data_IF_388530201010
#
_entry.id   IF_388530201010
#
_cell.length_a   1.000
_cell.length_b   1.000
_cell.length_c   1.000
_cell.angle_alpha   90.00
_cell.angle_beta   90.00
_cell.angle_gamma   90.00
#
_symmetry.space_group_name_H-M   'P 1'
#
loop_
_entity.id
_entity.type
_entity.pdbx_description
1 polymer ?
#
# COMPACT_ATOMS: atom_id res chain seq x y z
N UNK A 1 -10.10 -34.00 -18.42
CA UNK A 1 -12.00 -33.29 -17.73
C UNK A 1 -10.47 -32.25 -17.76
N UNK A 2 -11.71 -30.58 -17.99
CA UNK A 2 -11.01 -28.80 -17.62
C UNK A 2 -11.83 -28.84 -17.03
N UNK A 3 -11.16 -28.76 -15.78
CA UNK A 3 -12.01 -28.29 -14.68
C UNK A 3 -12.66 -26.33 -14.95
N UNK A 4 -13.32 -26.27 -15.21
CA UNK A 4 -14.31 -25.12 -15.20
C UNK A 4 -13.97 -24.23 -14.09
N UNK A 5 -12.57 -23.68 -13.67
CA UNK A 5 -12.46 -22.81 -13.05
C UNK A 5 -13.11 -21.59 -12.59
N UNK A 6 -14.43 -21.72 -11.98
CA UNK A 6 -14.96 -20.68 -11.93
C UNK A 6 -14.06 -19.21 -11.47
N UNK A 7 -14.61 -18.13 -12.04
CA UNK A 7 -13.39 -16.87 -12.06
C UNK A 7 -13.67 -16.17 -10.56
N UNK A 8 -12.06 -16.58 -10.20
CA UNK A 8 -12.03 -15.80 -9.02
C UNK A 8 -12.92 -14.82 -8.46
N UNK A 9 -13.43 -14.42 -7.32
CA UNK A 9 -14.02 -13.51 -7.10
C UNK A 9 -12.78 -12.46 -6.54
N UNK A 10 -12.93 -11.18 -7.06
CA UNK A 10 -11.62 -10.24 -6.83
C UNK A 10 -12.11 -9.96 -5.22
N UNK A 11 -10.61 -10.01 -4.65
CA UNK A 11 -10.27 -9.63 -2.94
C UNK A 11 -9.25 -8.48 -3.56
N UNK A 12 -9.66 -7.24 -2.75
CA UNK A 12 -8.51 -5.77 -2.78
C UNK A 12 -8.34 -5.99 -0.87
N UNK A 13 -7.31 -5.08 -0.73
CA UNK A 13 -6.56 -4.54 0.49
C UNK A 13 -6.49 -2.76 0.63
N UNK A 14 -6.27 -2.50 1.56
CA UNK A 14 -5.76 -0.59 2.27
C UNK A 14 -5.02 -2.04 3.42
N UNK A 15 -3.47 -1.49 3.05
CA UNK A 15 -2.42 -1.94 4.08
C UNK A 15 -1.57 -0.62 5.02
N UNK A 16 -2.53 -0.09 5.94
CA UNK A 16 -2.23 1.32 6.36
C UNK A 16 -0.70 0.90 7.56
N UNK A 17 0.09 1.21 7.27
CA UNK A 17 0.74 1.54 8.62
C UNK A 17 0.60 2.28 9.98
N UNK A 18 0.10 1.99 11.10
CA UNK A 18 -0.40 2.69 12.05
C UNK A 18 1.28 4.12 12.66
N UNK A 19 2.05 4.01 12.60
CA UNK A 19 2.95 5.49 11.92
C UNK A 19 2.65 6.91 12.58
N UNK A 20 1.21 7.19 12.57
CA UNK A 20 0.52 8.64 12.74
C UNK A 20 -0.98 8.12 11.71
N UNK A 21 -1.43 9.18 11.33
CA UNK A 21 -2.56 8.95 10.97
C UNK A 21 -2.77 9.57 9.67
N UNK A 22 -4.06 8.76 9.25
CA UNK A 22 -4.24 9.25 7.61
C UNK A 22 -4.54 10.36 7.10
N UNK A 23 -3.42 10.50 5.97
CA UNK A 23 -3.42 11.63 5.25
C UNK A 23 -3.62 11.95 3.85
N UNK A 24 -3.66 12.70 2.96
CA UNK A 24 -4.26 12.99 1.89
C UNK A 24 -3.69 11.77 0.69
N UNK A 25 -2.42 11.33 0.86
CA UNK A 25 -2.02 10.53 0.22
C UNK A 25 -2.35 9.09 0.32
N UNK A 26 -1.92 8.71 2.16
CA UNK A 26 -2.91 7.37 2.26
C UNK A 26 -4.53 7.45 2.09
N UNK A 27 -5.49 8.48 1.81
CA UNK A 27 -6.64 8.66 1.37
C UNK A 27 -6.72 7.94 0.20
N UNK A 28 -6.13 8.79 -0.95
CA UNK A 28 -6.00 8.41 -2.37
C UNK A 28 -5.38 7.08 -2.29
N UNK A 29 -4.79 6.40 -1.31
CA UNK A 29 -4.49 4.51 -1.75
C UNK A 29 -6.00 3.69 -1.27
N UNK A 30 -6.61 4.14 0.23
CA UNK A 30 -8.12 3.57 0.53
C UNK A 30 -9.03 3.91 -0.61
N UNK A 31 -9.45 5.25 -1.41
CA UNK A 31 -10.32 5.34 -1.94
C UNK A 31 -10.03 4.30 -3.57
N UNK A 32 -8.60 4.61 -3.88
CA UNK A 32 -8.56 3.89 -5.23
C UNK A 32 -8.57 2.29 -4.99
N UNK A 33 -8.16 2.22 -4.05
CA UNK A 33 -8.17 0.52 -3.53
C UNK A 33 -9.70 0.46 -3.59
N UNK A 34 -10.46 0.54 -2.60
CA UNK A 34 -11.90 0.43 -2.53
C UNK A 34 -12.65 0.54 -3.81
N UNK A 35 -12.76 1.77 -4.70
CA UNK A 35 -13.46 2.02 -5.59
C UNK A 35 -13.05 1.19 -6.79
N UNK A 36 -11.71 0.23 -6.89
CA UNK A 36 -11.83 -0.57 -7.64
C UNK A 36 -12.56 -2.01 -7.22
N UNK A 37 -12.20 -2.32 -5.55
CA UNK A 37 -12.47 -3.01 -5.74
C UNK A 37 -14.42 -3.22 -5.32
N UNK A 38 -14.52 -2.68 -4.99
CA UNK A 38 -16.34 -2.31 -5.22
C UNK A 38 -16.86 -2.01 -7.00
N UNK A 39 -15.88 -1.61 -7.87
CA UNK A 39 -16.13 -1.66 -9.21
C UNK A 39 -16.21 -3.47 -9.99
N UNK A 40 -14.97 -3.91 -9.40
CA UNK A 40 -15.04 -5.20 -9.75
C UNK A 40 -16.27 -5.90 -8.96
N UNK A 41 -17.49 -5.59 -8.16
CA UNK A 41 -17.97 -6.25 -7.31
C UNK A 41 -17.03 -7.49 -6.38
N UNK A 42 -16.36 -6.97 -5.62
CA UNK A 42 -14.80 -7.83 -4.85
C UNK A 42 -15.50 -7.16 -3.29
N UNK A 43 -14.71 -7.82 -2.61
CA UNK A 43 -14.19 -7.69 -1.47
C UNK A 43 -13.04 -6.57 -1.18
N UNK A 44 -13.26 -5.77 -0.11
CA UNK A 44 -12.35 -4.78 0.33
C UNK A 44 -11.56 -4.53 1.83
N UNK A 45 -10.83 -5.41 1.92
CA UNK A 45 -10.03 -5.90 3.37
C UNK A 45 -9.42 -4.68 4.10
N UNK A 46 -8.92 -4.53 5.57
CA UNK A 46 -8.17 -4.07 5.94
C UNK A 46 -7.13 -5.03 6.56
N UNK A 47 -5.67 -4.51 6.53
CA UNK A 47 -4.80 -4.94 7.38
C UNK A 47 -4.58 -4.04 7.58
N UNK A 48 -3.97 -3.88 9.12
CA UNK A 48 -2.87 -2.90 9.50
C UNK A 48 -1.74 -3.44 9.77
N UNK A 49 -0.50 -2.78 9.26
CA UNK A 49 0.54 -3.20 8.94
C UNK A 49 1.50 -2.60 10.18
N UNK A 50 1.45 -3.09 11.51
CA UNK A 50 1.97 -2.46 13.12
C UNK A 50 2.93 -3.77 13.34
N UNK A 51 4.05 -4.04 12.05
CA UNK A 51 5.27 -4.78 12.24
C UNK A 51 6.44 -4.27 12.78
N UNK A 52 6.66 -2.88 12.83
CA UNK A 52 7.78 -2.52 13.36
C UNK A 52 7.36 -1.54 15.05
N UNK A 53 7.25 -1.51 15.73
CA UNK A 53 6.49 -0.99 17.27
C UNK A 53 7.05 0.38 17.49
N UNK A 54 8.80 0.18 17.30
CA UNK A 54 8.92 1.68 17.48
C UNK A 54 9.17 2.66 16.69
N UNK A 55 8.18 2.46 15.34
CA UNK A 55 7.44 3.62 14.13
C UNK A 55 6.00 3.58 14.57
N UNK A 56 5.56 3.13 15.27
CA UNK A 56 4.31 2.85 15.69
C UNK A 56 3.57 4.11 16.73
N UNK A 57 2.64 4.98 16.51
CA UNK A 57 2.05 5.68 17.06
C UNK A 57 0.35 5.30 18.09
N UNK A 58 0.84 5.35 18.91
CA UNK A 58 0.14 5.00 19.93
C UNK A 58 -1.82 5.40 19.74
N UNK A 59 -2.93 4.43 19.15
CA UNK A 59 -4.15 5.31 18.68
C UNK A 59 -4.39 5.48 17.55
N UNK A 60 -2.51 5.25 16.95
CA UNK A 60 -2.93 5.78 15.34
C UNK A 60 -4.01 4.40 14.23
N UNK A 61 -3.83 3.15 15.02
CA UNK A 61 -4.51 2.19 14.09
C UNK A 61 -5.93 2.40 14.33
N UNK A 62 -6.56 2.89 15.75
CA UNK A 62 -7.98 2.96 16.00
C UNK A 62 -8.12 4.04 14.89
N UNK A 63 -7.43 5.51 15.30
CA UNK A 63 -7.56 6.57 14.44
C UNK A 63 -7.71 6.38 12.91
N UNK A 64 -7.03 5.88 12.51
CA UNK A 64 -7.05 5.07 11.16
C UNK A 64 -8.36 4.58 10.94
N UNK A 65 -9.04 3.44 11.32
CA UNK A 65 -9.85 2.67 11.51
C UNK A 65 -11.22 3.65 11.59
N UNK A 66 -11.19 4.60 12.32
CA UNK A 66 -12.17 5.71 12.56
C UNK A 66 -12.73 6.45 11.36
N UNK A 67 -11.23 7.13 10.88
CA UNK A 67 -11.06 8.00 10.05
C UNK A 67 -12.01 6.92 8.51
N UNK A 68 -11.53 6.13 7.87
CA UNK A 68 -12.58 5.09 6.95
C UNK A 68 -13.56 5.37 7.12
N UNK A 69 -14.43 4.76 8.42
CA UNK A 69 -15.32 4.73 8.48
C UNK A 69 -16.40 5.99 8.43
N UNK A 70 -15.82 6.98 8.37
CA UNK A 70 -15.99 8.18 8.70
C UNK A 70 -16.52 8.83 7.43
N UNK A 71 -15.59 8.40 6.45
CA UNK A 71 -15.17 8.76 5.19
C UNK A 71 -16.42 7.73 4.03
N UNK A 72 -16.62 6.38 4.82
CA UNK A 72 -17.96 5.78 4.48
C UNK A 72 -17.27 4.49 3.80
N UNK A 73 -15.73 4.09 4.05
CA UNK A 73 -14.86 3.00 3.21
C UNK A 73 -15.19 2.04 4.30
N UNK A 74 -16.19 1.07 3.83
CA UNK A 74 -16.42 0.02 4.79
C UNK A 74 -15.60 -1.50 4.62
N UNK A 75 -14.73 -1.82 5.39
CA UNK A 75 -14.40 -2.97 4.95
C UNK A 75 -15.40 -3.87 4.89
N UNK A 76 -15.16 -5.49 4.39
CA UNK A 76 -15.44 -6.27 4.88
C UNK A 76 -14.25 -7.42 5.19
N UNK A 77 -15.11 -8.15 5.71
CA UNK A 77 -14.54 -9.51 6.72
C UNK A 77 -13.99 -8.57 8.11
N UNK A 78 -12.79 -9.30 9.04
CA UNK A 78 -12.21 -8.70 10.14
C UNK A 78 -10.89 -8.13 9.35
N UNK A 79 -10.40 -7.30 10.58
CA UNK A 79 -9.26 -6.97 10.27
C UNK A 79 -8.08 -7.51 10.56
N UNK A 80 -6.98 -7.55 10.20
CA UNK A 80 -5.74 -8.61 10.34
C UNK A 80 -4.81 -7.39 10.69
N UNK A 81 -4.36 -8.28 11.74
CA UNK A 81 -2.94 -6.97 12.57
C UNK A 81 -1.87 -8.49 12.71
N UNK A 82 -0.84 -7.12 11.66
CA UNK A 82 1.02 -8.14 11.52
C UNK A 82 0.95 -8.53 12.84
N UNK A 83 0.91 -7.09 13.92
CA UNK A 83 1.53 -7.99 15.33
C UNK A 83 1.11 -9.37 15.89
N UNK A 84 -0.14 -9.68 15.07
CA UNK A 84 -1.30 -10.96 15.47
C UNK A 84 -0.05 -12.01 14.58
N UNK A 85 0.26 -11.97 13.53
CA UNK A 85 0.92 -13.01 12.87
C UNK A 85 2.33 -13.55 13.08
N UNK A 86 3.14 -13.21 13.81
CA UNK A 86 4.55 -13.37 14.05
C UNK A 86 4.36 -14.86 14.00
N UNK A 87 3.94 -15.40 14.69
CA UNK A 87 4.21 -17.27 14.48
C UNK A 87 3.56 -17.49 12.85
N UNK A 88 3.24 -17.34 12.16
CA UNK A 88 2.90 -17.66 10.91
C UNK A 88 4.11 -17.01 10.03
N UNK A 89 4.92 -15.68 10.18
CA UNK A 89 6.34 -15.13 9.49
C UNK A 89 7.44 -16.48 9.92
N UNK A 90 7.19 -16.85 11.25
CA UNK A 90 8.14 -17.71 11.32
C UNK A 90 8.13 -19.16 10.98
N UNK A 91 7.39 -19.70 10.73
CA UNK A 91 6.63 -20.86 10.16
C UNK A 91 7.10 -20.38 8.61
N UNK A 92 7.07 -19.46 7.51
CA UNK A 92 7.25 -19.24 6.19
C UNK A 92 9.33 -19.26 6.89
N UNK A 93 9.74 -18.45 7.56
CA UNK A 93 10.70 -18.55 7.34
C UNK A 93 11.47 -19.66 7.74
N UNK A 94 11.20 -20.85 8.50
CA UNK A 94 12.00 -21.73 8.97
C UNK A 94 11.37 -23.02 7.26
N UNK A 95 10.52 -22.98 6.81
CA UNK A 95 10.22 -23.34 5.68
C UNK A 95 11.30 -22.92 4.78
N UNK A 96 11.63 -21.72 4.61
CA UNK A 96 12.38 -21.48 3.60
C UNK A 96 13.76 -21.56 3.80
N UNK A 97 14.42 -21.80 4.91
CA UNK A 97 15.83 -22.25 5.83
C UNK A 97 15.50 -24.20 5.46
N UNK A 98 14.36 -24.35 5.88
CA UNK A 98 14.85 -26.21 5.30
C UNK A 98 14.77 -26.74 3.91
N UNK A 99 14.33 -25.54 2.83
CA UNK A 99 14.30 -25.75 1.67
C UNK A 99 15.90 -25.32 0.73
N UNK A 100 16.63 -24.75 2.10
CA UNK A 100 18.18 -24.02 1.63
C UNK A 100 17.45 -22.73 0.67
N UNK A 101 16.35 -21.95 1.01
CA UNK A 101 16.04 -20.84 0.30
C UNK A 101 16.21 -19.28 1.20
N UNK A 102 16.95 -19.68 1.95
CA UNK A 102 17.59 -18.50 2.95
C UNK A 102 18.88 -19.14 3.95
N UNK A 103 19.61 -17.69 4.41
CA UNK A 103 20.51 -17.96 4.83
C UNK A 103 21.01 -17.25 5.73
N UNK A 104 21.99 -17.07 6.76
CA UNK A 104 22.08 -16.15 7.62
C UNK A 104 22.70 -15.10 7.48
N UNK A 105 23.03 -13.88 7.44
CA UNK A 105 24.48 -12.74 7.03
C UNK A 105 24.37 -11.67 8.32
N UNK A 106 25.85 -11.70 8.63
CA UNK A 106 26.23 -11.06 9.58
C UNK A 106 27.31 -9.69 9.16
N UNK A 107 27.16 -9.61 7.73
CA UNK A 107 27.42 -8.26 7.54
C UNK A 107 26.93 -6.60 7.98
N UNK A 108 28.10 -5.69 8.54
CA UNK A 108 27.23 -4.65 9.13
C UNK A 108 26.66 -3.54 8.03
N UNK A 109 25.68 -2.79 8.64
CA UNK A 109 25.31 -1.91 7.42
C UNK A 109 26.13 -0.74 6.87
N UNK A 110 27.37 -0.78 7.60
CA UNK A 110 28.52 -0.26 6.98
C UNK A 110 29.13 -0.48 5.92
N UNK A 111 29.18 -2.32 5.64
CA UNK A 111 29.84 -3.23 5.19
C UNK A 111 29.08 -2.94 3.46
N UNK A 112 27.84 -3.00 3.84
CA UNK A 112 26.60 -2.72 2.71
C UNK A 112 27.00 -1.50 1.73
N UNK A 113 27.26 -0.23 2.85
CA UNK A 113 27.24 0.85 2.25
C UNK A 113 28.30 0.70 1.31
N UNK A 114 29.70 0.69 1.98
CA UNK A 114 30.39 0.71 0.67
C UNK A 114 30.75 -0.03 -0.34
N UNK A 115 29.71 -1.12 -0.40
CA UNK A 115 30.02 -1.69 -1.79
C UNK A 115 28.32 -1.26 -2.39
N UNK A 116 28.20 0.09 -3.13
CA UNK A 116 27.10 0.96 -3.17
C UNK A 116 25.64 0.29 -3.09
N UNK A 117 25.47 -0.38 -1.54
CA UNK A 117 24.06 -0.38 -0.85
C UNK A 117 23.30 -1.68 -1.20
N UNK A 118 24.28 -2.54 -2.15
CA UNK A 118 23.37 -3.57 -2.83
C UNK A 118 24.06 -5.01 -2.02
N UNK A 119 23.36 -5.91 -1.80
CA UNK A 119 24.59 -7.03 -1.28
C UNK A 119 25.26 -8.26 -2.25
N UNK A 120 25.96 -8.09 -2.15
CA UNK A 120 26.81 -9.35 -2.94
C UNK A 120 27.44 -10.68 -2.61
N UNK A 121 26.43 -11.17 -1.52
CA UNK A 121 26.27 -12.11 -1.82
C UNK A 121 26.88 -13.31 -0.51
N UNK A 122 28.26 -12.25 0.41
CA UNK A 122 28.86 -12.44 0.91
C UNK A 122 29.13 -13.75 1.73
N UNK A 123 27.65 -13.85 2.76
CA UNK A 123 27.76 -14.88 3.47
C UNK A 123 26.50 -16.24 2.47
N UNK A 124 26.32 -16.09 1.80
CA UNK A 124 25.47 -16.63 0.78
C UNK A 124 25.94 -17.90 1.15
N UNK A 125 27.09 -19.03 1.06
CA UNK A 125 27.31 -20.54 1.18
C UNK A 125 27.92 -20.45 2.62
N UNK A 126 28.25 -19.56 3.57
CA UNK A 126 29.22 -19.76 4.62
C UNK A 126 28.55 -20.25 5.60
N UNK A 127 27.51 -20.85 5.54
CA UNK A 127 26.60 -21.63 6.59
C UNK A 127 26.61 -20.86 8.11
N UNK A 128 26.80 -19.90 8.43
CA UNK A 128 26.46 -18.82 9.43
C UNK A 128 25.57 -18.80 10.63
N UNK A 129 25.74 -18.94 11.70
CA UNK A 129 24.80 -19.54 12.91
C UNK A 129 23.89 -18.46 12.78
N UNK A 130 22.70 -18.25 13.64
CA UNK A 130 21.79 -17.71 13.67
C UNK A 130 22.50 -16.20 14.29
N UNK A 131 23.12 -16.39 15.84
CA UNK A 131 23.47 -16.01 16.44
C UNK A 131 23.95 -13.93 15.99
N UNK A 132 22.75 -13.05 16.24
CA UNK A 132 23.33 -11.98 15.72
C UNK A 132 23.00 -11.58 14.33
N UNK A 133 22.24 -12.23 13.48
CA UNK A 133 22.25 -12.54 11.86
C UNK A 133 21.02 -11.81 11.70
N UNK A 134 21.25 -11.21 10.48
CA UNK A 134 19.50 -11.23 9.71
C UNK A 134 19.62 -12.21 9.53
N UNK A 135 18.43 -12.78 8.38
CA UNK A 135 18.09 -13.84 7.50
C UNK A 135 17.87 -12.86 6.24
N UNK A 136 18.51 -13.53 5.10
CA UNK A 136 18.83 -13.14 3.79
C UNK A 136 17.60 -14.17 2.96
N UNK A 137 16.77 -13.69 1.86
CA UNK A 137 16.31 -14.72 0.90
C UNK A 137 17.21 -15.00 -0.19
N UNK A 138 17.61 -16.37 -0.21
CA UNK A 138 18.34 -17.02 -1.70
C UNK A 138 17.43 -16.82 -2.75
N UNK A 139 18.12 -15.19 -3.68
CA UNK A 139 17.33 -15.80 -4.79
C UNK A 139 17.87 -16.71 -5.99
N UNK A 140 16.85 -17.18 -6.23
CA UNK A 140 16.82 -18.41 -7.72
C UNK A 140 16.08 -18.03 -8.80
N UNK A 141 15.32 -17.19 -9.08
CA UNK A 141 14.42 -16.64 -9.94
C UNK A 141 14.31 -15.53 -9.80
N UNK A 142 15.44 -14.09 -10.19
CA UNK A 142 14.77 -12.74 -10.26
C UNK A 142 14.03 -12.58 -10.93
N UNK A 143 12.95 -11.73 -10.39
CA UNK A 143 12.10 -10.94 -11.59
C UNK A 143 12.46 -9.45 -11.67
N UNK A 144 12.89 -9.17 -13.50
CA UNK A 144 13.11 -8.17 -13.53
C UNK A 144 12.66 -7.18 -14.23
N UNK A 145 10.84 -7.44 -14.43
CA UNK A 145 9.82 -6.64 -14.57
C UNK A 145 8.07 -7.16 -14.41
N UNK A 146 7.60 -6.41 -14.56
CA UNK A 146 5.80 -6.83 -14.41
C UNK A 146 5.01 -6.08 -14.55
N UNK A 147 3.91 -6.57 -15.34
CA UNK A 147 2.68 -6.00 -15.54
C UNK A 147 2.01 -5.68 -14.57
N UNK A 148 1.66 -4.16 -14.92
CA UNK A 148 0.86 -3.22 -14.11
C UNK A 148 -0.32 -2.55 -14.61
N UNK A 149 -1.85 -2.97 -14.10
CA UNK A 149 -3.00 -2.88 -14.93
C UNK A 149 -2.80 -0.94 -15.11
N UNK A 150 -2.51 -0.56 -14.63
CA UNK A 150 -2.26 1.15 -14.54
C UNK A 150 -0.79 1.68 -14.97
N UNK A 151 0.05 1.27 -15.18
CA UNK A 151 0.99 1.77 -15.28
C UNK A 151 2.14 1.25 -16.87
N UNK A 152 1.09 -0.60 -16.83
CA UNK A 152 1.90 -1.12 -18.16
C UNK A 152 2.58 -1.67 -17.58
N UNK A 153 3.84 -2.13 -18.65
CA UNK A 153 4.95 -2.80 -18.17
C UNK A 153 5.81 -2.29 -17.75
N UNK A 154 6.64 -2.61 -16.33
CA UNK A 154 7.39 -1.74 -15.68
C UNK A 154 8.87 -3.04 -15.61
N UNK A 155 9.93 -2.02 -15.64
CA UNK A 155 10.90 -2.69 -15.71
C UNK A 155 11.71 -2.29 -14.29
N UNK A 156 12.82 -3.30 -13.47
CA UNK A 156 13.50 -3.15 -12.82
C UNK A 156 14.42 -2.91 -12.60
N UNK A 157 15.11 -1.99 -11.50
CA UNK A 157 17.12 -2.35 -11.78
C UNK A 157 17.39 -3.90 -11.34
N UNK A 158 18.31 -4.13 -12.39
CA UNK A 158 18.58 -6.05 -12.37
C UNK A 158 19.71 -5.97 -10.83
N UNK A 159 20.21 -5.35 -10.63
CA UNK A 159 21.62 -4.83 -9.39
C UNK A 159 19.73 -4.95 -8.11
N UNK A 160 18.86 -4.37 -8.32
CA UNK A 160 18.29 -4.38 -7.07
C UNK A 160 17.40 -6.06 -7.16
N UNK A 161 16.89 -6.19 -8.67
CA UNK A 161 16.10 -7.71 -8.71
C UNK A 161 16.91 -8.54 -7.78
N UNK A 162 18.11 -8.65 -8.56
CA UNK A 162 19.51 -9.79 -8.13
C UNK A 162 19.43 -9.88 -6.34
N UNK A 163 19.31 -9.19 -5.94
CA UNK A 163 19.64 -8.94 -4.18
C UNK A 163 18.89 -10.32 -3.29
N UNK A 164 20.11 -10.85 -3.00
CA UNK A 164 19.26 -11.86 -1.69
C UNK A 164 19.05 -11.16 -0.66
N UNK A 165 17.85 -10.05 -0.50
CA UNK A 165 17.19 -9.08 0.21
C UNK A 165 17.01 -9.69 1.38
N UNK A 166 16.98 -8.78 2.46
CA UNK A 166 16.43 -9.39 4.26
C UNK A 166 15.07 -9.38 4.36
N UNK A 167 14.74 -10.69 4.62
CA UNK A 167 13.31 -11.19 5.12
C UNK A 167 13.26 -11.14 6.57
N UNK A 168 14.33 -11.25 7.64
CA UNK A 168 14.13 -11.09 8.89
C UNK A 168 15.39 -10.10 9.15
N UNK A 169 14.80 -8.81 10.33
CA UNK A 169 16.22 -7.77 10.48
C UNK A 169 17.09 -8.29 11.49
N UNK A 170 17.92 -7.95 11.79
CA UNK A 170 19.42 -8.39 13.01
C UNK A 170 18.46 -7.77 14.22
N UNK A 171 17.79 -6.80 14.22
CA UNK A 171 17.01 -6.53 15.28
C UNK A 171 15.71 -7.20 15.67
N UNK A 172 15.49 -8.75 15.06
CA UNK A 172 14.16 -9.32 15.27
C UNK A 172 13.19 -8.78 14.81
N UNK A 173 13.35 -7.77 13.88
CA UNK A 173 11.74 -7.15 13.29
C UNK A 173 11.93 -7.99 11.88
N UNK A 174 10.87 -8.61 11.33
CA UNK A 174 10.51 -8.78 10.25
C UNK A 174 10.44 -7.50 9.01
N UNK A 175 11.15 -8.41 7.58
CA UNK A 175 10.98 -7.28 6.88
C UNK A 175 9.89 -7.68 5.94
N UNK A 176 9.24 -6.06 5.52
CA UNK A 176 8.29 -5.77 4.93
C UNK A 176 7.94 -6.30 3.58
N UNK A 177 8.34 -6.88 2.50
CA UNK A 177 8.42 -8.08 1.50
C UNK A 177 8.38 -9.49 1.95
N UNK A 178 8.51 -9.56 3.08
CA UNK A 178 8.00 -11.33 3.69
C UNK A 178 6.64 -11.25 4.09
N UNK A 179 6.58 -10.27 5.36
CA UNK A 179 4.77 -9.94 5.78
C UNK A 179 4.02 -9.63 4.68
N UNK A 180 4.05 -8.98 3.51
CA UNK A 180 3.15 -8.57 2.70
C UNK A 180 3.04 -9.55 1.92
N UNK A 181 3.71 -10.56 1.41
CA UNK A 181 3.52 -11.70 0.60
C UNK A 181 2.50 -12.75 1.22
N UNK A 182 3.35 -12.92 2.36
CA UNK A 182 2.43 -14.38 3.45
C UNK A 182 0.68 -13.33 3.33
N UNK A 183 0.80 -12.41 4.19
CA UNK A 183 -0.34 -11.59 4.53
C UNK A 183 -1.37 -11.56 3.65
N UNK A 184 -0.77 -11.02 2.42
CA UNK A 184 -1.51 -11.07 0.50
C UNK A 184 -2.38 -12.28 0.56
N UNK A 185 -1.24 -13.65 0.86
CA UNK A 185 -1.52 -14.96 0.41
C UNK A 185 -2.62 -15.67 1.06
N UNK A 186 -2.56 -15.22 2.75
CA UNK A 186 -3.49 -15.91 3.62
C UNK A 186 -4.39 -15.07 3.40
N UNK A 187 -4.94 -14.10 3.29
CA UNK A 187 -6.29 -13.19 2.71
C UNK A 187 -6.69 -13.06 1.39
N UNK A 188 -6.20 -14.20 0.75
CA UNK A 188 -6.59 -14.33 -0.79
C UNK A 188 -6.42 -13.44 -1.55
N UNK A 189 -5.48 -11.96 -1.35
CA UNK A 189 -5.70 -10.92 -2.01
C UNK A 189 -5.35 -11.13 -3.51
N UNK A 190 -6.21 -10.81 -4.75
CA UNK A 190 -6.26 -11.07 -6.05
C UNK A 190 -5.54 -9.88 -6.51
N UNK A 191 -5.80 -8.34 -5.54
CA UNK A 191 -5.00 -7.82 -6.84
C UNK A 191 -4.55 -6.64 -5.72
N UNK A 192 -3.71 -6.14 -6.10
CA UNK A 192 -2.63 -5.18 -4.77
C UNK A 192 -2.98 -3.48 -5.15
N UNK A 193 -3.94 -2.59 -4.90
CA UNK A 193 -3.42 -1.78 -5.41
C UNK A 193 -3.42 -0.39 -4.28
N UNK A 194 -1.98 0.17 -4.64
CA UNK A 194 -1.27 0.79 -3.64
C UNK A 194 -0.54 1.96 -4.20
N UNK A 195 0.17 2.84 -3.58
CA UNK A 195 0.93 3.91 -4.02
C UNK A 195 2.29 3.36 -4.64
N UNK A 196 2.53 4.47 -6.06
CA UNK A 196 3.63 4.41 -6.47
C UNK A 196 5.34 4.14 -5.86
N UNK A 197 5.21 4.68 -4.79
CA UNK A 197 6.54 4.38 -4.02
C UNK A 197 6.47 3.35 -3.90
N UNK A 198 5.71 2.08 -3.63
CA UNK A 198 6.25 0.99 -3.85
C UNK A 198 6.14 -0.32 -5.34
N UNK A 199 6.57 0.54 -6.58
CA UNK A 199 6.96 -0.21 -7.56
C UNK A 199 7.91 -0.89 -7.49
N UNK A 200 9.18 -0.08 -6.55
CA UNK A 200 10.50 -0.98 -7.14
C UNK A 200 10.30 -2.37 -5.76
N UNK A 201 9.78 -2.38 -4.95
CA UNK A 201 9.97 -3.84 -4.20
C UNK A 201 8.54 -4.78 -4.72
N UNK A 202 7.90 -4.45 -5.81
CA UNK A 202 6.96 -5.45 -6.42
C UNK A 202 7.59 -6.63 -7.10
N UNK A 203 8.59 -6.53 -7.88
CA UNK A 203 9.66 -7.64 -8.39
C UNK A 203 10.03 -8.06 -7.58
N UNK A 204 10.62 -8.10 -6.03
CA UNK A 204 10.98 -8.93 -4.93
C UNK A 204 9.97 -9.31 -4.50
N UNK A 205 8.64 -9.24 -4.45
CA UNK A 205 7.68 -9.32 -3.85
C UNK A 205 7.19 -10.88 -4.81
N UNK A 206 7.39 -10.59 -6.15
CA UNK A 206 6.85 -11.71 -6.99
C UNK A 206 8.06 -12.53 -7.28
N UNK A 207 9.08 -12.32 -6.68
CA UNK A 207 10.35 -13.54 -6.94
C UNK A 207 9.60 -14.10 -5.53
N UNK A 208 9.34 -13.50 -4.63
CA UNK A 208 8.76 -14.32 -3.14
C UNK A 208 7.75 -15.32 -3.69
N UNK A 209 6.77 -14.84 -4.12
CA UNK A 209 5.62 -15.42 -4.58
C UNK A 209 5.63 -16.77 -5.55
N UNK A 210 6.50 -16.65 -6.23
CA UNK A 210 7.23 -17.74 -7.28
C UNK A 210 8.04 -18.64 -6.74
N UNK A 211 8.83 -17.97 -5.92
CA UNK A 211 9.34 -19.28 -4.83
C UNK A 211 8.99 -19.74 -4.20
N UNK A 212 7.96 -19.36 -3.25
CA UNK A 212 6.75 -19.61 -1.99
C UNK A 212 5.81 -21.01 -2.87
N UNK A 213 6.02 -20.92 -4.28
CA UNK A 213 5.04 -21.76 -5.04
C UNK A 213 3.10 -20.65 -4.71
N UNK A 214 3.10 -19.62 -4.42
CA UNK A 214 2.27 -18.77 -4.21
C UNK A 214 1.04 -18.45 -4.87
N UNK A 215 -0.11 -17.86 -5.40
CA UNK A 215 -0.45 -17.73 -6.59
C UNK A 215 -0.20 -15.36 -6.61
N UNK A 216 0.65 -15.10 -7.51
CA UNK A 216 0.69 -14.09 -7.59
C UNK A 216 -0.73 -12.97 -7.86
N UNK A 217 -0.53 -11.97 -7.27
CA UNK A 217 -1.34 -11.27 -7.42
C UNK A 217 -1.49 -10.14 -8.79
N UNK A 218 -2.49 -9.39 -8.99
CA UNK A 218 -2.81 -8.71 -9.89
C UNK A 218 -1.48 -6.80 -9.52
N UNK A 219 -1.40 -5.80 -10.38
CA UNK A 219 -1.07 -4.98 -9.12
C UNK A 219 -1.46 -3.81 -10.30
N UNK A 220 -1.83 -2.45 -9.27
CA UNK A 220 -2.11 -1.37 -9.65
C UNK A 220 -1.14 -0.14 -9.02
N UNK A 221 -0.36 0.82 -9.26
CA UNK A 221 0.36 1.37 -9.04
C UNK A 221 -0.33 3.07 -8.73
N UNK A 222 -0.91 3.24 -7.79
CA UNK A 222 -1.44 4.82 -8.05
C UNK A 222 -0.50 6.04 -8.07
N UNK A 223 -0.60 6.91 -8.34
CA UNK A 223 0.32 8.33 -8.68
C UNK A 223 0.16 8.80 -6.99
N UNK A 224 1.47 9.30 -7.09
CA UNK A 224 2.01 10.38 -5.34
C UNK A 224 1.94 11.34 -5.73
N UNK A 225 1.10 11.95 -4.50
CA UNK A 225 0.66 13.41 -4.10
C UNK A 225 2.08 14.15 -3.92
N UNK A 226 1.99 14.48 -4.62
CA UNK A 226 3.32 15.74 -4.12
C UNK A 226 2.72 16.90 -3.57
N UNK A 227 3.56 17.45 -2.91
CA UNK A 227 3.51 18.87 -1.98
C UNK A 227 4.23 20.24 -3.21
N UNK A 228 3.84 21.21 -2.65
CA UNK A 228 4.38 22.24 -3.77
C UNK A 228 6.07 22.64 -4.20
N UNK A 229 6.72 21.79 -2.93
CA UNK A 229 8.05 21.68 -3.00
C UNK A 229 8.62 20.40 -3.66
N UNK A 230 7.28 19.57 -4.43
CA UNK A 230 7.88 18.55 -4.76
C UNK A 230 8.33 17.22 -3.90
N UNK A 231 8.09 17.25 -2.98
CA UNK A 231 8.05 16.34 -1.86
C UNK A 231 6.81 15.64 -2.02
N UNK A 232 7.26 14.03 -1.71
CA UNK A 232 6.12 12.90 -1.38
C UNK A 232 5.36 13.81 -0.27
N UNK A 233 3.85 13.71 -0.01
CA UNK A 233 3.01 13.74 1.18
C UNK A 233 3.30 12.70 1.63
N UNK A 234 3.86 12.87 2.96
CA UNK A 234 4.07 11.77 3.94
C UNK A 234 3.66 12.16 4.75
N UNK A 235 4.18 11.26 6.03
CA UNK A 235 4.17 12.02 7.96
C UNK A 235 5.18 12.55 7.81
N UNK A 236 6.80 11.88 7.08
CA UNK A 236 7.76 12.55 7.70
C UNK A 236 7.54 13.93 6.96
N UNK A 237 7.23 14.24 6.16
CA UNK A 237 6.97 15.75 5.59
C UNK A 237 5.95 16.37 5.84
N UNK A 238 5.79 16.41 7.14
CA UNK A 238 4.69 16.68 7.76
C UNK A 238 3.11 16.96 7.31
N UNK A 239 2.65 16.25 6.52
CA UNK A 239 1.50 15.83 6.14
C UNK A 239 0.42 15.75 6.76
N UNK A 240 -0.75 16.85 7.14
CA UNK A 240 -1.74 17.39 7.51
C UNK A 240 -2.96 15.73 7.72
N UNK A 241 -2.69 15.33 9.32
CA UNK A 241 -4.32 14.22 9.23
C UNK A 241 -5.42 15.08 8.28
N UNK A 242 -5.83 13.87 7.50
CA UNK A 242 -7.40 14.43 7.03
C UNK A 242 -8.50 14.98 8.51
N UNK A 243 -9.18 16.23 7.81
CA UNK A 243 -10.06 16.41 8.16
C UNK A 243 -11.56 15.28 8.78
N UNK A 244 -12.20 15.19 9.97
CA UNK A 244 -13.41 14.99 10.14
C UNK A 244 -14.39 15.28 10.18
N UNK A 245 -14.65 16.63 9.34
CA UNK A 245 -15.67 17.10 9.16
C UNK A 245 -16.76 16.52 7.92
N UNK A 246 -16.95 17.53 7.22
CA UNK A 246 -17.81 17.10 6.04
C UNK A 246 -16.99 16.32 5.13
N UNK A 247 -16.99 14.86 4.90
CA UNK A 247 -15.86 14.11 4.04
C UNK A 247 -15.87 14.32 2.57
N UNK A 248 -17.37 14.85 2.28
CA UNK A 248 -17.33 15.04 0.70
C UNK A 248 -16.59 15.94 -0.20
N UNK A 249 -16.28 16.86 0.89
CA UNK A 249 -15.39 17.92 -0.51
C UNK A 249 -13.89 17.23 -0.46
N UNK A 250 -13.63 16.65 0.34
CA UNK A 250 -12.45 15.73 0.10
C UNK A 250 -12.36 14.51 -0.45
N UNK A 251 -13.85 13.88 -0.52
CA UNK A 251 -13.65 12.68 -1.35
C UNK A 251 -13.60 13.52 -2.67
N UNK A 252 -14.12 13.89 -3.25
CA UNK A 252 -14.00 15.36 -4.88
C UNK A 252 -13.03 15.29 -5.34
N UNK A 253 -12.28 15.82 -3.96
CA UNK A 253 -10.45 16.29 -4.20
C UNK A 253 -9.78 14.78 -4.79
N UNK A 254 -9.99 13.76 -4.05
CA UNK A 254 -9.50 12.61 -4.40
C UNK A 254 -9.69 12.34 -5.59
N UNK A 255 -11.06 12.45 -5.51
CA UNK A 255 -11.67 11.79 -7.63
C UNK A 255 -10.96 12.64 -8.24
N UNK A 256 -10.82 13.84 -8.09
CA UNK A 256 -10.48 14.91 -9.23
C UNK A 256 -8.62 14.48 -9.04
N UNK A 257 -8.07 13.72 -8.18
CA UNK A 257 -6.65 13.62 -7.88
C UNK A 257 -6.84 12.27 -9.33
N UNK A 258 -7.53 11.48 -8.97
CA UNK A 258 -7.56 10.51 -9.52
C UNK A 258 -7.68 10.45 -11.05
N UNK A 259 -8.42 11.52 -11.75
CA UNK A 259 -8.84 12.05 -12.87
C UNK A 259 -10.44 11.07 -13.36
N UNK A 260 -11.12 11.02 -12.04
CA UNK A 260 -12.21 10.50 -12.33
C UNK A 260 -13.59 11.59 -12.76
N UNK A 261 -14.48 10.78 -12.87
CA UNK A 261 -15.29 11.58 -13.79
C UNK A 261 -15.97 12.54 -12.76
N UNK A 262 -16.14 13.82 -13.25
CA UNK A 262 -16.37 15.21 -12.27
C UNK A 262 -18.04 14.12 -11.82
N UNK A 263 -18.47 14.59 -10.40
CA UNK A 263 -20.10 14.20 -9.76
C UNK A 263 -20.31 15.52 -9.50
N UNK A 264 -20.90 16.58 -10.12
CA UNK A 264 -21.85 17.66 -10.31
C UNK A 264 -22.81 17.79 -9.16
N UNK A 265 -22.97 18.44 -8.73
CA UNK A 265 -24.18 18.62 -7.58
C UNK A 265 -24.17 17.62 -6.58
N UNK A 266 -22.38 17.68 -5.66
CA UNK A 266 -22.35 16.56 -4.92
C UNK A 266 -22.60 16.90 -3.55
N UNK A 267 -23.32 18.28 -3.43
CA UNK A 267 -23.42 18.84 -2.29
C UNK A 267 -24.95 18.21 -1.93
N UNK A 268 -25.50 17.87 -2.72
CA UNK A 268 -26.93 17.11 -2.44
C UNK A 268 -27.14 16.00 -2.26
N UNK A 269 -26.00 15.17 -2.42
CA UNK A 269 -25.79 13.98 -2.00
C UNK A 269 -25.13 13.97 -0.21
N UNK A 270 -26.01 12.56 -0.23
CA UNK A 270 -25.25 12.05 1.13
C UNK A 270 -23.59 11.37 0.78
N UNK A 271 -22.81 11.43 1.83
CA UNK A 271 -21.58 10.99 1.48
C UNK A 271 -21.76 9.26 0.46
N UNK A 272 -22.91 8.29 1.48
CA UNK A 272 -22.70 7.49 0.57
C UNK A 272 -23.44 7.13 -1.07
N UNK A 273 -24.31 8.13 -1.36
CA UNK A 273 -24.59 8.30 -2.50
C UNK A 273 -23.60 8.76 -3.68
N UNK A 274 -22.62 9.79 -2.90
CA UNK A 274 -21.48 9.99 -3.62
C UNK A 274 -20.38 8.89 -3.81
N UNK A 275 -20.12 7.93 -2.98
CA UNK A 275 -19.61 6.67 -3.12
C UNK A 275 -19.81 5.50 -4.05
N UNK A 276 -21.51 5.82 -3.94
CA UNK A 276 -21.79 4.75 -5.02
C UNK A 276 -21.73 5.31 -6.42
N UNK A 277 -22.00 6.56 -6.95
CA UNK A 277 -22.20 7.37 -8.07
C UNK A 277 -20.34 7.09 -8.39
N UNK A 278 -19.57 7.20 -7.51
CA UNK A 278 -17.87 7.21 -7.73
C UNK A 278 -17.76 5.92 -8.36
N UNK A 279 -18.01 4.78 -7.65
CA UNK A 279 -18.05 3.14 -7.75
C UNK A 279 -18.55 2.99 -9.24
N UNK A 280 -19.85 3.19 -9.63
CA UNK A 280 -20.96 3.60 -10.78
C UNK A 280 -19.91 3.94 -12.17
N UNK A 281 -18.87 4.75 -11.49
CA UNK A 281 -18.51 5.67 -12.69
C UNK A 281 -16.60 5.77 -12.52
N UNK A 282 -16.25 4.40 -11.14
CA UNK A 282 -14.95 4.40 -11.82
C UNK A 282 -14.26 3.71 -13.17
N UNK A 283 -13.04 4.55 -13.18
CA UNK A 283 -12.26 3.90 -14.67
C UNK A 283 -10.69 4.07 -14.14
N UNK A 284 -9.88 3.18 -14.29
CA UNK A 284 -9.15 2.98 -14.12
C UNK A 284 -8.25 3.87 -15.34
N UNK A 285 -8.78 3.57 -16.46
CA UNK A 285 -7.76 4.05 -18.03
C UNK A 285 -7.68 5.49 -17.89
N UNK A 286 -8.68 6.45 -17.27
CA UNK A 286 -8.32 7.61 -16.93
C UNK A 286 -7.06 8.17 -15.61
N UNK A 287 -7.01 7.16 -15.03
CA UNK A 287 -5.94 7.55 -14.10
C UNK A 287 -4.80 7.90 -14.58
N UNK A 288 -4.19 9.27 -14.36
CA UNK A 288 -2.83 9.19 -15.31
C UNK A 288 -1.56 8.33 -14.44
N UNK A 289 -1.16 7.80 -15.76
CA UNK A 289 0.31 6.93 -15.82
C UNK A 289 1.48 7.63 -15.42
N UNK A 290 1.22 8.75 -14.72
CA UNK A 290 2.43 9.32 -14.26
C UNK A 290 2.67 8.76 -12.69
N UNK A 291 3.54 8.49 -12.05
CA UNK A 291 3.99 7.82 -10.86
C UNK A 291 4.18 9.08 -9.91
N UNK A 292 4.11 10.45 -9.60
CA UNK A 292 3.72 11.50 -9.15
C UNK A 292 3.36 12.79 -9.99
N UNK A 293 2.51 12.83 -8.82
CA UNK A 293 1.70 14.30 -9.03
C UNK A 293 1.24 15.03 -8.34
N UNK A 294 1.38 16.63 -8.65
CA UNK A 294 1.53 17.58 -7.66
C UNK A 294 -0.04 17.86 -7.25
N UNK A 295 -0.25 18.38 -5.81
CA UNK A 295 -1.68 18.43 -5.84
C UNK A 295 -2.35 19.59 -6.21
N UNK A 296 -1.77 20.74 -7.08
CA UNK A 296 -1.67 22.05 -6.96
C UNK A 296 -2.09 22.07 -8.68
N UNK A 297 -2.03 20.83 -8.90
CA UNK A 297 -2.23 20.48 -10.54
C UNK A 297 -3.89 20.00 -10.76
N UNK A 298 -4.51 20.01 -9.51
CA UNK A 298 -5.82 19.40 -9.89
C UNK A 298 -6.46 20.16 -10.63
N UNK A 299 -7.56 20.04 -11.47
CA UNK A 299 -8.40 20.71 -12.25
C UNK A 299 -9.38 21.02 -10.65
N UNK A 300 -9.15 22.42 -10.36
CA UNK A 300 -9.61 22.84 -9.30
C UNK A 300 -11.85 23.07 -9.58
N UNK A 301 -11.94 22.15 -9.65
CA UNK A 301 -13.75 22.06 -8.54
C UNK A 301 -13.73 23.34 -7.91
N UNK A 302 -13.98 24.88 -8.44
CA UNK A 302 -14.52 26.14 -7.23
C UNK A 302 -14.96 25.61 -6.26
N UNK A 303 -14.39 25.14 -4.90
CA UNK A 303 -14.94 24.90 -4.04
C UNK A 303 -15.26 26.25 -3.08
N UNK A 304 -16.33 26.47 -3.76
CA UNK A 304 -16.63 28.10 -2.91
C UNK A 304 -17.48 27.95 -1.30
N UNK A 305 -16.69 27.87 -0.40
CA UNK A 305 -16.88 27.55 0.46
C UNK A 305 -17.75 29.00 0.78
N UNK A 306 -19.27 29.35 0.68
CA UNK A 306 -20.23 29.67 1.18
C UNK A 306 -20.41 29.76 2.56
N UNK A 307 -19.59 31.11 3.30
CA UNK A 307 -20.04 31.53 4.77
C UNK A 307 -20.90 32.16 4.66
N UNK A 308 -22.17 31.38 4.71
CA UNK A 308 -23.52 32.01 5.49
C UNK A 308 -23.63 32.17 6.84
N UNK A 309 -23.27 33.30 7.49
CA UNK A 309 -23.48 33.76 8.88
C UNK A 309 -24.16 34.81 9.01
N UNK A 310 -25.22 35.22 9.26
CA UNK A 310 -25.86 35.60 9.76
C UNK A 310 -25.11 37.91 10.02
N UNK A 311 -25.78 38.06 9.28
CA UNK A 311 -26.09 39.58 9.57
C UNK A 311 -27.85 39.86 10.09
N UNK A 312 -27.68 39.89 11.62
CA UNK A 312 -28.42 40.38 12.18
C UNK A 312 -28.06 41.63 13.33
N UNK A 313 -28.68 42.45 12.99
CA UNK A 313 -28.77 44.23 13.52
C UNK A 313 -28.43 44.53 14.80
N UNK A 314 -27.55 44.94 14.98
CA UNK A 314 -28.26 46.35 16.28
C UNK A 314 -27.69 47.68 15.96
N UNK A 315 -27.86 48.82 15.85
CA UNK A 315 -27.99 50.01 15.75
C UNK A 315 -28.48 50.23 17.27
N UNK A 316 -27.29 51.24 17.84
CA UNK A 316 -27.38 51.80 18.85
C UNK A 316 -25.99 52.56 19.60
#
# INVERSE_FOLDING_TARGET
>A
MIKSERPQAYIGRFAPSPSGDLHFGSLITAIGSYLQARACQGKWLIRIDDIDPPREVPGAASRILHALEHYGLHWDGEILYQSQRHEAYRHVLNQLQQQGLSYYCTCTRQRIHQINGFYDRNCRELNLPIDHAAIRFKQRHPVYGFEDKLQGYLNADPVMAEEDFIIHRRDGLFAYNLVVVIDDDYQGVTEVVRGADLIEPTVRQIALYQQLNLKIPDYIHLPLALNKDGNKLSKQNHAQPIPLDDPRPLLIEVLSFLNQSVIENWQDLSRDQLLQKATARWDLDRIPRQGKMHIDNMNKVTVSHNNHSQKIHSRL
#
